data_IF_870986026500
#
_entry.id   IF_870986026500
#
_cell.length_a   1.000
_cell.length_b   1.000
_cell.length_c   1.000
_cell.angle_alpha   90.00
_cell.angle_beta   90.00
_cell.angle_gamma   90.00
#
_symmetry.space_group_name_H-M   'P 1'
#
loop_
_entity.id
_entity.type
_entity.pdbx_description
1 polymer ?
#
# COMPACT_ATOMS: atom_id res chain seq x y z
N UNK A 1 12.89 8.48 -42.95
CA UNK A 1 12.81 7.66 -41.82
C UNK A 1 11.86 8.36 -40.63
N UNK A 2 10.69 7.88 -40.16
CA UNK A 2 10.52 8.48 -38.98
C UNK A 2 10.84 8.04 -37.86
N UNK A 3 11.62 9.17 -37.14
CA UNK A 3 12.17 8.72 -35.68
C UNK A 3 11.28 7.92 -34.89
N UNK A 4 11.76 6.37 -34.08
CA UNK A 4 10.87 5.77 -33.30
C UNK A 4 11.08 7.51 -32.30
N UNK A 5 10.16 7.81 -31.21
CA UNK A 5 10.03 8.07 -30.22
C UNK A 5 11.07 7.09 -29.49
N UNK A 6 12.02 8.09 -28.16
CA UNK A 6 12.62 7.27 -27.35
C UNK A 6 11.24 6.36 -26.37
N UNK A 7 11.57 5.18 -26.18
CA UNK A 7 10.59 4.58 -24.97
C UNK A 7 10.62 5.09 -23.70
N UNK A 8 9.69 4.97 -23.31
CA UNK A 8 9.45 5.30 -22.08
C UNK A 8 10.19 4.89 -21.05
N UNK A 9 10.99 5.50 -20.33
CA UNK A 9 11.26 4.46 -19.08
C UNK A 9 11.00 4.49 -17.56
N UNK A 10 10.20 4.76 -17.21
CA UNK A 10 10.01 5.29 -16.11
C UNK A 10 8.88 4.93 -15.88
N UNK A 11 7.51 4.37 -16.89
CA UNK A 11 6.62 4.14 -16.40
C UNK A 11 5.86 3.02 -17.81
N UNK A 12 4.94 2.55 -17.58
CA UNK A 12 4.25 1.44 -19.03
C UNK A 12 2.75 2.69 -19.34
N UNK A 13 2.45 3.82 -18.68
CA UNK A 13 1.82 4.36 -19.24
C UNK A 13 2.18 5.08 -21.07
N UNK A 14 1.13 4.98 -21.84
CA UNK A 14 0.87 5.71 -22.94
C UNK A 14 0.96 6.98 -23.37
N UNK A 15 1.16 7.80 -24.31
CA UNK A 15 1.20 9.27 -23.95
C UNK A 15 0.02 9.80 -23.50
N UNK A 16 -1.11 9.48 -23.99
CA UNK A 16 -2.49 9.91 -23.49
C UNK A 16 -2.54 9.50 -21.94
N UNK A 17 -2.67 8.43 -21.52
CA UNK A 17 -2.67 8.09 -19.95
C UNK A 17 -1.58 9.00 -19.58
N UNK A 18 -0.80 8.99 -20.17
CA UNK A 18 0.83 10.01 -19.62
C UNK A 18 0.02 11.85 -19.13
N UNK A 19 -0.51 12.13 -20.23
CA UNK A 19 -1.25 13.53 -19.86
C UNK A 19 -2.50 13.52 -19.35
N UNK A 20 -3.09 12.48 -19.08
CA UNK A 20 -4.19 12.50 -18.26
C UNK A 20 -4.14 12.65 -16.24
N UNK A 21 -2.44 11.72 -16.01
CA UNK A 21 -1.62 11.77 -14.79
C UNK A 21 -0.84 12.83 -14.31
N UNK A 22 -0.33 13.08 -15.39
CA UNK A 22 0.20 14.98 -15.73
C UNK A 22 -0.75 16.07 -14.67
N UNK A 23 -1.80 16.47 -14.38
CA UNK A 23 -2.39 17.34 -13.83
C UNK A 23 -2.25 17.58 -12.73
N UNK A 24 -2.43 18.93 -12.03
CA UNK A 24 -2.06 19.45 -10.91
C UNK A 24 -3.11 19.19 -9.56
N UNK A 25 -4.67 18.71 -9.77
CA UNK A 25 -5.38 18.73 -9.63
C UNK A 25 -5.95 17.39 -9.15
N UNK A 26 -5.69 16.18 -8.19
CA UNK A 26 -6.31 14.89 -8.30
C UNK A 26 -7.53 14.88 -7.09
N UNK A 27 -8.23 14.49 -8.39
CA UNK A 27 -9.88 13.75 -7.98
C UNK A 27 -9.58 13.30 -6.96
N UNK A 28 -9.74 13.18 -5.56
CA UNK A 28 -10.02 11.62 -4.70
C UNK A 28 -11.65 11.36 -4.62
N UNK A 29 -11.53 10.36 -5.22
CA UNK A 29 -13.25 9.61 -5.10
C UNK A 29 -12.59 8.30 -4.15
N UNK A 30 -13.37 8.75 -2.88
CA UNK A 30 -13.72 7.75 -2.04
C UNK A 30 -14.33 6.89 -2.22
N UNK A 31 -13.98 5.52 -1.69
CA UNK A 31 -14.62 4.12 -1.96
C UNK A 31 -15.73 4.51 -0.99
N UNK A 32 -16.82 4.08 -1.60
CA UNK A 32 -18.52 4.09 -0.68
C UNK A 32 -18.28 3.27 0.67
N UNK A 33 -18.80 3.79 1.16
CA UNK A 33 -19.06 3.32 2.81
C UNK A 33 -19.42 1.76 2.87
N UNK A 34 -20.23 1.14 2.17
CA UNK A 34 -20.56 -0.50 1.66
C UNK A 34 -19.44 -1.16 0.52
N UNK A 35 -18.63 -0.15 0.38
CA UNK A 35 -17.75 -0.88 -1.01
C UNK A 35 -17.07 -1.95 0.20
N UNK A 36 -16.83 -3.19 -0.74
CA UNK A 36 -16.03 -4.13 -0.09
C UNK A 36 -14.43 -4.13 0.59
N UNK A 37 -13.58 -3.49 -0.12
CA UNK A 37 -12.46 -3.08 0.10
C UNK A 37 -11.91 -2.40 1.29
N UNK A 38 -13.67 -1.55 2.15
CA UNK A 38 -13.35 -0.88 2.56
C UNK A 38 -13.73 -1.44 4.09
N UNK A 39 -13.57 -2.70 4.18
CA UNK A 39 -13.80 -3.51 5.22
C UNK A 39 -12.57 -4.10 5.87
N UNK A 40 -11.33 -3.85 5.88
CA UNK A 40 -10.28 -3.76 6.14
C UNK A 40 -9.67 -2.93 6.39
N UNK A 41 -9.93 -1.91 5.09
CA UNK A 41 -9.92 -0.52 5.60
C UNK A 41 -9.57 0.58 6.68
N UNK A 42 -11.24 0.37 6.70
CA UNK A 42 -11.27 0.99 7.81
C UNK A 42 -11.10 0.33 9.23
N UNK A 43 -9.99 -0.79 9.44
CA UNK A 43 -10.08 -0.79 10.56
C UNK A 43 -8.67 0.00 10.77
N UNK A 44 -8.41 0.19 10.04
CA UNK A 44 -6.89 1.39 10.21
C UNK A 44 -7.40 2.70 10.42
N UNK A 45 -7.00 3.08 11.70
CA UNK A 45 -7.29 4.52 11.89
C UNK A 45 -6.89 5.92 11.21
N UNK A 46 -6.00 5.72 10.55
CA UNK A 46 -5.57 6.68 9.18
C UNK A 46 -5.50 5.91 7.77
N UNK A 47 -6.26 5.10 7.36
CA UNK A 47 -5.65 4.63 6.14
C UNK A 47 -5.29 5.22 5.26
N UNK A 48 -4.48 4.57 4.12
CA UNK A 48 -4.19 5.22 3.09
C UNK A 48 -4.63 4.68 1.74
N UNK A 49 -5.56 5.45 1.01
CA UNK A 49 -6.04 4.74 -0.30
C UNK A 49 -5.26 3.99 -0.81
N UNK A 50 -5.47 2.73 -1.33
CA UNK A 50 -5.12 2.00 -2.26
C UNK A 50 -4.88 2.43 -3.74
N UNK A 51 -6.74 3.15 -3.54
CA UNK A 51 -6.34 3.65 -5.47
C UNK A 51 -5.40 5.37 -5.80
N UNK A 52 -5.45 5.80 -4.74
CA UNK A 52 -4.02 7.03 -4.99
C UNK A 52 -2.56 6.53 -4.84
N UNK A 53 -2.97 5.26 -3.70
CA UNK A 53 -1.00 4.75 -4.06
C UNK A 53 -0.94 4.17 -5.66
N UNK A 54 -1.97 3.33 -5.81
CA UNK A 54 -2.01 2.44 -7.29
C UNK A 54 -1.78 3.60 -8.58
N UNK A 55 -1.96 4.73 -8.69
CA UNK A 55 -2.13 5.95 -9.12
C UNK A 55 -0.54 6.20 -9.29
N UNK A 56 -0.34 6.42 -7.88
CA UNK A 56 1.09 6.89 -7.56
C UNK A 56 2.21 5.42 -8.50
N UNK A 57 1.89 4.51 -7.69
CA UNK A 57 2.93 3.13 -8.37
C UNK A 57 2.45 3.20 -9.96
N UNK A 58 1.65 3.21 -10.83
CA UNK A 58 1.71 3.40 -12.16
C UNK A 58 2.09 4.25 -13.00
N UNK A 59 2.22 5.81 -12.56
CA UNK A 59 2.78 6.96 -12.74
C UNK A 59 4.63 6.83 -12.31
N UNK A 60 5.00 6.22 -11.27
CA UNK A 60 6.55 6.38 -11.08
C UNK A 60 7.34 5.05 -11.14
N UNK A 61 6.37 3.90 -11.37
CA UNK A 61 7.18 2.36 -12.11
C UNK A 61 6.63 1.86 -13.11
N UNK A 62 7.41 0.92 -13.66
CA UNK A 62 7.47 -0.55 -14.98
C UNK A 62 6.77 -1.50 -13.62
N UNK A 63 6.25 -2.16 -15.09
CA UNK A 63 5.60 -3.72 -14.58
C UNK A 63 7.28 -4.07 -13.60
N UNK A 64 7.07 -5.69 -12.57
CA UNK A 64 7.92 -5.86 -11.98
C UNK A 64 8.99 -4.98 -11.11
N UNK A 65 8.63 -4.16 -11.26
CA UNK A 65 9.53 -3.12 -10.30
C UNK A 65 8.85 -3.19 -8.95
N UNK A 66 10.24 -3.15 -7.97
CA UNK A 66 9.78 -3.35 -6.90
C UNK A 66 9.39 -2.32 -5.84
N UNK A 67 8.47 -2.23 -5.05
CA UNK A 67 8.00 -1.05 -4.44
C UNK A 67 8.04 -1.24 -2.37
N UNK A 68 8.55 -0.69 -1.73
CA UNK A 68 8.57 -0.54 -0.60
C UNK A 68 7.58 0.67 0.12
N UNK A 69 6.74 0.18 0.99
CA UNK A 69 6.13 0.77 1.78
C UNK A 69 6.80 0.34 3.37
N UNK A 70 7.28 1.80 3.90
CA UNK A 70 7.79 1.16 5.59
C UNK A 70 7.30 1.16 6.88
N UNK A 71 5.94 1.69 6.42
CA UNK A 71 4.85 1.63 7.47
C UNK A 71 3.51 1.48 6.81
N UNK A 72 3.07 -0.34 6.60
CA UNK A 72 2.29 -0.29 5.95
C UNK A 72 1.68 -0.49 6.28
N UNK A 73 0.62 -0.56 7.25
CA UNK A 73 -0.66 -0.53 7.69
C UNK A 73 -1.10 -1.71 7.68
N UNK A 74 -2.62 -2.02 7.36
CA UNK A 74 -3.66 -2.80 6.79
C UNK A 74 -3.32 -2.95 4.85
N UNK A 75 -2.01 -2.69 4.56
CA UNK A 75 -1.66 -3.17 3.76
C UNK A 75 -1.96 -2.80 2.03
N UNK A 76 -2.74 -1.50 2.23
CA UNK A 76 -3.11 -0.61 0.35
C UNK A 76 -2.02 -0.15 -0.21
N UNK A 77 -0.90 -0.57 0.31
CA UNK A 77 0.39 -0.39 -0.66
C UNK A 77 0.59 -2.09 -1.65
N UNK A 78 0.68 -2.91 -0.79
CA UNK A 78 0.67 -4.27 -1.02
C UNK A 78 -0.34 -4.26 -2.13
N UNK A 79 -1.85 -4.25 -1.69
CA UNK A 79 -2.75 -4.20 -2.79
C UNK A 79 -2.63 -3.15 -4.07
N UNK A 80 -2.61 -2.64 -4.04
CA UNK A 80 -1.96 -1.46 -5.03
C UNK A 80 -0.93 -2.36 -6.05
N UNK A 81 0.13 -2.61 -5.16
CA UNK A 81 1.35 -3.74 -6.15
C UNK A 81 0.81 -4.68 -6.63
N UNK A 82 -0.01 -5.24 -6.50
CA UNK A 82 -0.56 -6.79 -6.37
C UNK A 82 -1.76 -6.14 -7.53
N UNK A 83 -2.28 -5.33 -7.67
CA UNK A 83 -3.04 -4.95 -8.63
C UNK A 83 -2.77 -4.19 -9.71
N UNK A 84 -1.61 -3.41 -9.73
CA UNK A 84 -0.91 -2.94 -10.65
C UNK A 84 0.19 -4.13 -11.76
N UNK A 85 0.22 -5.31 -10.74
CA UNK A 85 1.48 -6.20 -11.16
C UNK A 85 3.15 -5.57 -10.92
N UNK A 86 3.49 -5.14 -10.01
CA UNK A 86 4.55 -4.61 -9.14
C UNK A 86 4.69 -5.42 -7.97
N UNK A 87 5.58 -6.15 -7.78
CA UNK A 87 6.37 -6.27 -6.36
C UNK A 87 6.45 -5.64 -5.73
N UNK A 88 5.93 -6.01 -4.37
CA UNK A 88 5.69 -5.26 -2.88
C UNK A 88 6.63 -5.41 -1.77
N UNK A 89 6.88 -5.02 -0.84
CA UNK A 89 7.98 -5.11 0.28
C UNK A 89 7.31 -4.41 1.20
N UNK A 90 5.91 -4.51 2.28
CA UNK A 90 5.83 -3.99 3.12
C UNK A 90 6.02 -4.11 4.71
N UNK A 91 6.78 -3.36 5.62
CA UNK A 91 7.01 -3.16 6.82
C UNK A 91 5.95 -2.77 7.80
N UNK A 92 5.39 -3.67 8.44
CA UNK A 92 4.72 -3.19 9.67
C UNK A 92 5.19 -3.92 11.28
N UNK A 93 5.21 -3.18 12.36
CA UNK A 93 5.38 -3.35 13.45
C UNK A 93 4.20 -4.05 13.97
N UNK A 94 3.00 -3.77 13.76
CA UNK A 94 1.70 -4.11 14.51
C UNK A 94 1.30 -5.94 14.57
N UNK A 95 1.24 -6.56 15.12
CA UNK A 95 0.80 -8.05 14.67
C UNK A 95 -0.42 -8.05 14.37
N UNK A 96 -1.02 -7.16 14.78
CA UNK A 96 -2.81 -7.25 14.41
C UNK A 96 -2.95 -6.55 12.89
N UNK A 97 -2.49 -5.33 12.55
CA UNK A 97 -2.22 -4.83 11.14
C UNK A 97 -1.75 -5.71 9.92
N UNK A 98 -0.61 -6.76 10.58
CA UNK A 98 0.15 -7.59 9.54
C UNK A 98 -0.44 -8.98 9.12
N UNK A 99 -1.67 -9.36 10.12
CA UNK A 99 -2.80 -10.15 10.30
C UNK A 99 -3.71 -9.47 8.87
N UNK A 100 -4.11 -8.01 9.60
CA UNK A 100 -5.06 -8.28 8.26
C UNK A 100 -4.54 -7.76 7.13
N UNK A 101 -3.72 -7.01 7.25
CA UNK A 101 -2.81 -6.78 5.66
C UNK A 101 -2.57 -8.02 4.73
N UNK A 102 -2.68 -9.69 5.27
CA UNK A 102 -2.26 -10.62 4.82
C UNK A 102 -3.64 -11.46 4.37
N UNK A 103 -4.77 -11.08 5.44
CA UNK A 103 -5.88 -11.30 4.78
C UNK A 103 -6.85 -10.61 3.86
N UNK A 104 -6.27 -9.44 3.71
CA UNK A 104 -6.63 -7.93 2.63
C UNK A 104 -5.99 -8.57 1.40
N UNK A 105 -4.67 -8.99 1.48
CA UNK A 105 -4.04 -9.35 -0.04
C UNK A 105 -4.72 -10.67 -0.51
N UNK A 106 -5.34 -11.92 0.55
CA UNK A 106 -5.26 -13.10 0.16
C UNK A 106 -6.90 -12.59 -0.26
N UNK A 107 -7.76 -11.96 0.28
CA UNK A 107 -9.03 -11.55 -0.16
C UNK A 107 -9.32 -10.92 -1.29
N UNK A 108 -8.59 -9.63 -1.62
CA UNK A 108 -8.85 -8.71 -2.56
C UNK A 108 -7.90 -8.54 -3.57
N UNK A 109 -6.95 -9.99 -3.84
CA UNK A 109 -6.20 -10.00 -4.89
C UNK A 109 -5.70 -11.68 -5.91
N UNK A 110 -5.57 -11.37 -6.73
CA UNK A 110 -5.16 -12.48 -7.05
C UNK A 110 -4.30 -13.71 -7.07
N UNK A 111 -4.21 -15.01 -6.55
CA UNK A 111 -3.64 -15.61 -6.01
C UNK A 111 -1.97 -15.84 -6.68
N UNK A 112 -2.33 -15.39 -7.97
CA UNK A 112 -0.56 -15.00 -8.79
C UNK A 112 -0.10 -13.85 -8.33
N UNK A 113 -0.52 -12.62 -8.03
CA UNK A 113 -0.09 -11.71 -8.24
C UNK A 113 0.33 -11.25 -6.08
N UNK A 114 -0.49 -12.16 -5.46
CA UNK A 114 -0.39 -11.98 -3.88
C UNK A 114 0.58 -12.92 -4.03
N UNK A 115 1.74 -13.49 -3.97
CA UNK A 115 3.18 -14.24 -4.03
C UNK A 115 3.79 -13.41 -4.18
N UNK A 116 3.79 -12.14 -4.99
CA UNK A 116 4.85 -11.28 -5.40
C UNK A 116 4.99 -10.13 -4.10
N UNK A 117 4.02 -10.62 -3.36
CA UNK A 117 3.66 -9.39 -2.56
C UNK A 117 4.25 -9.79 -0.95
N UNK A 118 5.41 -9.34 -0.34
CA UNK A 118 6.34 -9.36 0.73
C UNK A 118 5.66 -8.77 2.33
N UNK A 119 5.54 -9.74 3.40
CA UNK A 119 5.06 -8.40 4.40
C UNK A 119 6.32 -8.82 5.57
N UNK A 120 6.97 -8.31 5.99
CA UNK A 120 7.82 -7.93 6.81
C UNK A 120 7.07 -7.45 8.30
N UNK A 121 7.62 -8.67 9.18
CA UNK A 121 6.45 -7.74 10.54
C UNK A 121 8.08 -7.68 11.23
N UNK A 122 8.33 -6.22 11.62
CA UNK A 122 9.19 -5.11 12.36
C UNK A 122 9.14 -4.07 12.75
N UNK A 123 10.22 -3.37 13.33
CA UNK A 123 10.53 -2.57 13.52
C UNK A 123 11.06 -2.04 12.02
N UNK A 124 10.53 -1.22 11.62
CA UNK A 124 11.03 -0.34 9.79
C UNK A 124 12.42 0.05 9.74
N UNK A 125 13.20 0.27 11.64
CA UNK A 125 14.49 1.00 11.36
C UNK A 125 15.42 0.08 11.26
N UNK A 126 14.97 -1.52 11.54
CA UNK A 126 16.08 -2.94 11.68
C UNK A 126 16.03 -3.10 10.25
N UNK A 127 14.59 -3.03 9.97
CA UNK A 127 14.07 -4.50 9.25
C UNK A 127 14.29 -3.50 7.57
N UNK A 128 14.42 -2.12 7.27
CA UNK A 128 15.57 -1.54 5.91
C UNK A 128 16.87 -1.75 6.17
N UNK A 129 17.26 -1.97 7.54
CA UNK A 129 18.72 -2.07 6.90
C UNK A 129 18.93 -3.93 6.66
N UNK A 130 17.75 -4.42 6.42
CA UNK A 130 18.07 -5.98 5.51
C UNK A 130 17.97 -6.46 4.26
N UNK A 131 17.41 -4.69 4.04
CA UNK A 131 17.21 -4.78 2.56
C UNK A 131 18.06 -4.12 1.48
N UNK A 132 18.04 -5.23 0.56
CA UNK A 132 19.63 -4.80 -0.18
C UNK A 132 19.52 -3.74 -0.95
N UNK A 133 21.10 -3.08 -0.96
CA UNK A 133 20.96 -2.08 -1.23
C UNK A 133 21.00 -1.87 -3.02
N UNK A 134 20.26 -0.91 -3.74
CA UNK A 134 19.80 -0.54 -5.22
C UNK A 134 18.43 -1.43 -5.53
N UNK A 135 17.92 -2.26 -4.37
CA UNK A 135 16.60 -3.41 -4.91
C UNK A 135 15.38 -2.52 -4.73
N UNK A 136 15.29 -1.40 -4.37
CA UNK A 136 13.67 -0.85 -4.70
C UNK A 136 13.80 0.29 -5.91
N UNK A 137 12.94 0.47 -6.28
CA UNK A 137 12.32 1.08 -7.60
C UNK A 137 11.82 2.04 -7.10
N UNK A 138 10.85 2.47 -5.97
CA UNK A 138 9.61 3.74 -5.61
C UNK A 138 9.37 3.13 -4.25
N UNK A 139 9.48 3.98 -3.70
CA UNK A 139 9.04 4.18 -2.49
C UNK A 139 8.04 5.23 -2.02
N UNK A 140 6.61 4.18 -1.34
CA UNK A 140 5.46 5.26 -1.15
C UNK A 140 5.16 4.55 0.01
N UNK A 141 4.72 5.88 1.05
CA UNK A 141 3.84 5.67 2.28
C UNK A 141 3.15 6.43 3.25
N UNK A 142 3.02 6.08 4.40
CA UNK A 142 2.04 7.21 4.61
C UNK A 142 2.71 7.22 6.58
N UNK A 143 3.28 7.52 6.85
CA UNK A 143 4.02 7.32 8.26
C UNK A 143 3.22 7.62 9.14
N UNK A 144 3.35 6.99 10.40
CA UNK A 144 1.76 7.40 11.23
C UNK A 144 2.55 8.86 11.66
N UNK A 145 1.46 9.50 12.21
CA UNK A 145 1.66 10.96 12.65
C UNK A 145 1.57 11.21 14.33
N UNK A 146 1.85 11.48 15.20
CA UNK A 146 2.01 11.76 16.41
C UNK A 146 1.48 10.35 17.22
N UNK A 147 0.63 10.40 18.24
CA UNK A 147 0.38 9.54 18.83
C UNK A 147 -0.94 8.58 18.83
N UNK A 148 -0.86 8.96 17.34
CA UNK A 148 -2.47 8.10 16.82
C UNK A 148 -3.01 6.87 17.13
N UNK A 149 -1.82 5.73 16.82
CA UNK A 149 -2.08 4.50 17.28
C UNK A 149 -1.96 3.99 18.73
N UNK A 150 -1.24 5.16 19.85
CA UNK A 150 -1.64 4.86 21.18
C UNK A 150 -3.54 4.64 21.34
N UNK A 151 -4.22 6.18 20.64
CA UNK A 151 -5.35 6.07 20.76
C UNK A 151 -6.24 4.93 20.71
N UNK A 152 -5.68 4.06 19.73
CA UNK A 152 -6.45 2.81 19.22
C UNK A 152 -5.96 1.68 20.22
N UNK A 153 -5.08 1.61 20.81
CA UNK A 153 -4.28 0.69 21.67
C UNK A 153 -6.02 0.58 22.73
N UNK A 154 -5.97 2.11 23.11
CA UNK A 154 -6.71 2.09 24.30
C UNK A 154 -7.75 1.62 24.14
N UNK A 155 -8.39 1.89 23.09
CA UNK A 155 -10.08 1.99 22.24
C UNK A 155 -10.57 0.10 22.03
N UNK A 156 -9.14 -0.11 21.94
CA UNK A 156 -9.37 -1.87 21.76
C UNK A 156 -9.22 -2.25 22.75
N UNK A 157 -8.41 -1.97 24.04
CA UNK A 157 -8.08 -2.56 25.57
C UNK A 157 -9.54 -2.37 25.91
N UNK A 158 -10.08 -0.79 25.73
CA UNK A 158 -11.66 -0.74 26.42
C UNK A 158 -12.28 -1.75 26.09
N UNK A 159 -12.56 -2.01 24.56
CA UNK A 159 -13.74 -2.75 24.07
C UNK A 159 -13.83 -3.91 24.28
N UNK A 160 -12.21 -4.72 24.70
CA UNK A 160 -11.93 -6.22 24.99
C UNK A 160 -11.97 -6.37 26.71
N UNK A 161 -11.76 -5.06 26.92
CA UNK A 161 -12.47 -5.09 28.57
C UNK A 161 -13.90 -5.10 29.16
N UNK A 162 -14.77 -4.62 27.99
CA UNK A 162 -16.09 -4.29 28.12
C UNK A 162 -16.49 -5.94 27.70
N UNK A 163 -16.31 -6.52 26.90
CA UNK A 163 -16.78 -7.66 26.41
C UNK A 163 -16.17 -9.05 27.73
N UNK A 164 -15.07 -8.79 28.50
CA UNK A 164 -15.04 -9.80 29.35
C UNK A 164 -15.44 -9.49 30.69
N UNK A 165 -16.14 -8.44 30.67
CA UNK A 165 -17.02 -8.17 31.99
C UNK A 165 -18.79 -8.63 32.06
N UNK A 166 -19.09 -8.64 30.79
CA UNK A 166 -20.35 -9.23 29.78
C UNK A 166 -20.44 -10.91 29.96
#
# INVERSE_FOLDING_TARGET
>A
MKKKSPKNQLNDLNATEWIQETVSVWNQKGLGVNHPDTKIERQHPAPFSFTDVSRLIKFFTQKDNVVLDPFLGVGSTLKACALEKRKGIGIELSPLFVKLSKQRLKNETDNKNFKDQEIIKGDSRDQMLKIKSNSIDFVVTSPPYWNILKKIDHKVKQETLAKNLM
#
